data_IF_720482819318
#
_entry.id   IF_720482819318
#
_cell.length_a   1.000
_cell.length_b   1.000
_cell.length_c   1.000
_cell.angle_alpha   90.00
_cell.angle_beta   90.00
_cell.angle_gamma   90.00
#
_symmetry.space_group_name_H-M   'P 1'
#
loop_
_entity.id
_entity.type
_entity.pdbx_description
1 polymer ?
#
# COMPACT_ATOMS: atom_id res chain seq x y z
N UNK A 1 1.86 6.44 12.67
CA UNK A 1 0.12 6.28 12.09
C UNK A 1 -0.29 7.72 11.10
N UNK A 2 -0.58 7.44 10.03
CA UNK A 2 -0.87 8.31 9.10
C UNK A 2 -2.20 8.77 8.86
N UNK A 3 -2.85 9.69 9.13
CA UNK A 3 -3.95 10.34 9.16
C UNK A 3 -4.34 11.41 7.92
N UNK A 4 -4.69 10.91 6.98
CA UNK A 4 -4.68 11.90 5.54
C UNK A 4 -6.16 12.93 5.97
N UNK A 5 -7.43 12.07 6.33
CA UNK A 5 -8.25 12.59 6.13
C UNK A 5 -9.63 12.20 7.32
N UNK A 6 -11.08 12.93 7.73
CA UNK A 6 -12.09 12.29 8.51
C UNK A 6 -12.14 11.17 7.94
N UNK A 7 -11.92 9.86 8.85
CA UNK A 7 -12.37 8.47 8.53
C UNK A 7 -11.38 8.03 7.30
N UNK A 8 -10.32 8.45 6.87
CA UNK A 8 -9.08 8.04 5.95
C UNK A 8 -7.95 8.01 6.78
N UNK A 9 -6.87 6.42 7.08
CA UNK A 9 -5.88 6.70 7.86
C UNK A 9 -5.84 5.42 7.48
N UNK A 10 -4.28 5.48 7.89
CA UNK A 10 -3.12 3.84 7.89
C UNK A 10 -2.55 3.79 9.18
N UNK A 11 -2.16 2.71 10.12
CA UNK A 11 -1.61 2.98 11.16
C UNK A 11 -0.50 1.43 11.34
N UNK A 12 -0.24 0.97 12.43
CA UNK A 12 0.63 -0.23 12.66
C UNK A 12 -0.24 -0.24 13.80
N UNK A 13 -1.27 -1.27 13.99
CA UNK A 13 -1.85 -1.98 14.94
C UNK A 13 -1.16 -2.90 15.49
N UNK A 14 -0.41 -2.83 16.91
CA UNK A 14 0.49 -3.90 18.03
C UNK A 14 -1.01 -4.60 18.97
N UNK A 15 -0.49 -5.93 18.78
CA UNK A 15 -1.12 -7.25 18.96
C UNK A 15 -0.26 -7.74 20.45
N UNK A 16 0.04 -7.97 21.24
CA UNK A 16 0.77 -8.65 22.14
C UNK A 16 0.54 -10.33 22.13
N UNK A 17 1.21 -10.81 21.96
CA UNK A 17 1.07 -12.45 22.15
C UNK A 17 1.05 -13.10 23.62
N UNK A 18 0.41 -14.40 23.80
CA UNK A 18 1.09 -14.87 25.06
C UNK A 18 2.39 -14.86 25.42
N UNK A 19 3.15 -15.07 24.14
CA UNK A 19 5.04 -15.23 24.93
C UNK A 19 5.23 -14.12 24.94
N UNK A 20 4.64 -12.68 25.05
CA UNK A 20 5.09 -11.43 25.48
C UNK A 20 5.82 -10.74 24.01
N UNK A 21 6.02 -10.99 23.29
CA UNK A 21 6.08 -10.72 21.79
C UNK A 21 5.15 -9.62 21.52
N UNK A 22 6.13 -8.63 20.61
CA UNK A 22 4.69 -7.65 20.00
C UNK A 22 4.63 -7.80 18.29
N UNK A 23 3.65 -8.32 17.85
CA UNK A 23 3.02 -8.39 16.67
C UNK A 23 2.32 -7.06 16.24
N UNK A 24 3.06 -6.74 14.65
CA UNK A 24 2.37 -5.39 13.99
C UNK A 24 2.31 -5.77 12.91
N UNK A 25 0.59 -5.24 12.69
CA UNK A 25 -0.26 -5.31 11.70
C UNK A 25 -0.46 -3.92 11.30
N UNK A 26 -0.64 -4.12 9.97
CA UNK A 26 -0.96 -2.57 9.27
C UNK A 26 -2.63 -3.07 9.24
N UNK A 27 -2.85 -1.59 9.46
CA UNK A 27 -4.59 -1.46 9.20
C UNK A 27 -4.53 -0.13 8.22
N UNK A 28 -5.44 -0.63 7.17
CA UNK A 28 -5.65 0.64 6.44
C UNK A 28 -7.35 0.74 6.32
N UNK A 29 -7.98 2.40 6.21
CA UNK A 29 -9.36 2.44 6.64
C UNK A 29 -9.30 3.39 5.51
N UNK A 30 -10.58 3.45 5.12
CA UNK A 30 -11.59 4.72 4.20
C UNK A 30 -9.84 5.24 3.21
N UNK A 31 -9.05 4.60 2.91
CA UNK A 31 -7.97 4.78 1.88
C UNK A 31 -8.66 4.96 0.51
N UNK A 32 -8.36 5.56 -0.63
CA UNK A 32 -9.07 5.46 -1.79
C UNK A 32 -8.48 3.90 -2.65
N UNK A 33 -7.37 3.39 -2.22
CA UNK A 33 -6.11 2.43 -2.65
C UNK A 33 -6.78 1.12 -2.05
N UNK A 34 -7.19 1.38 -1.35
CA UNK A 34 -7.73 -0.18 -0.47
C UNK A 34 -9.54 -0.06 -1.02
N UNK A 35 -9.85 0.76 -1.69
CA UNK A 35 -11.48 0.53 -2.76
C UNK A 35 -11.14 -0.60 -3.71
N UNK A 36 -12.45 -1.46 -4.21
CA UNK A 36 -12.83 -2.31 -5.30
C UNK A 36 -12.66 -1.67 -6.81
N UNK A 37 -12.77 -0.50 -6.48
CA UNK A 37 -12.80 0.21 -8.37
C UNK A 37 -11.51 0.94 -8.67
N UNK A 38 -10.67 0.44 -7.53
CA UNK A 38 -9.04 0.59 -8.10
C UNK A 38 -8.86 -0.92 -8.94
N UNK A 39 -7.70 -0.82 -9.99
CA UNK A 39 -7.16 -2.31 -10.29
C UNK A 39 -6.23 -2.66 -9.18
N UNK A 40 -5.81 -4.06 -9.06
CA UNK A 40 -5.06 -4.53 -8.44
C UNK A 40 -3.59 -4.23 -8.29
N UNK A 41 -2.79 -3.68 -9.13
CA UNK A 41 -1.68 -2.52 -9.87
C UNK A 41 -1.78 -1.79 -8.52
N UNK A 42 -2.75 -0.78 -8.72
CA UNK A 42 -2.88 0.42 -8.24
C UNK A 42 -3.08 0.25 -6.57
N UNK A 43 -3.54 -0.91 -6.14
CA UNK A 43 -3.68 -1.23 -5.34
C UNK A 43 -2.74 -1.98 -4.59
N UNK A 44 -1.65 -3.09 -4.86
CA UNK A 44 -0.52 -3.64 -4.23
C UNK A 44 0.41 -2.59 -4.30
N UNK A 45 1.07 -1.58 -5.15
CA UNK A 45 1.90 -0.60 -4.79
C UNK A 45 0.97 0.76 -4.14
N UNK A 46 0.05 0.94 -3.98
CA UNK A 46 -0.39 1.56 -2.81
C UNK A 46 -0.45 1.18 -1.24
N UNK A 47 -0.63 -0.28 -1.42
CA UNK A 47 -0.25 -0.99 -0.28
C UNK A 47 1.32 -0.75 0.25
N UNK A 48 1.86 -1.81 -1.06
CA UNK A 48 3.54 -1.08 -0.57
C UNK A 48 4.16 0.35 -0.31
N UNK A 49 3.53 1.45 -0.47
CA UNK A 49 3.85 2.57 -0.19
C UNK A 49 3.50 3.09 0.88
N UNK A 50 2.63 2.69 1.63
CA UNK A 50 1.94 2.92 2.95
C UNK A 50 2.69 2.26 4.34
N UNK A 51 3.03 0.51 3.28
CA UNK A 51 4.22 0.37 4.01
C UNK A 51 5.37 0.52 4.59
N UNK A 52 5.99 0.75 3.53
CA UNK A 52 7.27 1.85 3.45
C UNK A 52 7.24 2.76 4.44
N UNK A 53 6.31 3.62 4.47
CA UNK A 53 5.93 5.31 5.13
C UNK A 53 5.74 4.77 6.76
N UNK A 54 5.10 3.16 6.80
CA UNK A 54 4.97 2.94 8.31
C UNK A 54 6.07 1.85 8.96
N UNK A 55 7.30 1.69 7.96
CA UNK A 55 8.33 0.93 8.56
C UNK A 55 9.24 1.47 9.67
N UNK A 56 9.18 2.79 9.67
CA UNK A 56 9.88 3.29 10.69
C UNK A 56 11.42 4.18 10.22
N UNK A 57 11.42 3.42 9.02
CA UNK A 57 13.08 3.98 8.75
C UNK A 57 13.03 5.51 8.37
N UNK A 58 14.46 5.73 8.13
CA UNK A 58 15.13 7.33 8.17
C UNK A 58 13.81 7.59 6.56
N UNK A 59 13.49 9.31 7.16
CA UNK A 59 13.20 9.74 5.60
C UNK A 59 13.66 9.34 4.33
N UNK A 60 14.78 10.14 4.13
CA UNK A 60 15.55 9.96 2.87
C UNK A 60 15.48 8.27 2.71
N UNK A 61 15.81 7.06 3.44
CA UNK A 61 15.58 6.02 3.12
C UNK A 61 13.66 5.78 2.51
N UNK A 62 12.90 5.91 3.12
CA UNK A 62 11.40 5.98 2.39
C UNK A 62 11.40 6.36 1.33
N UNK A 63 11.45 7.76 1.14
CA UNK A 63 11.17 8.56 -0.45
C UNK A 63 12.26 7.57 -0.94
N UNK A 64 13.39 7.30 -1.55
CA UNK A 64 14.50 6.79 -2.02
C UNK A 64 13.92 5.43 -2.15
N UNK A 65 13.55 4.28 -1.52
CA UNK A 65 12.28 3.19 -1.80
C UNK A 65 11.22 3.52 -2.68
N UNK A 66 10.49 4.37 -2.29
CA UNK A 66 9.01 4.75 -2.84
C UNK A 66 9.41 5.18 -4.44
N UNK A 67 10.40 6.41 -4.72
CA UNK A 67 10.99 6.75 -6.09
C UNK A 67 11.10 5.26 -7.23
N UNK A 68 12.38 4.40 -6.13
CA UNK A 68 12.52 3.87 -6.92
C UNK A 68 11.79 2.46 -7.53
N UNK A 69 10.69 1.91 -6.41
CA UNK A 69 9.38 0.93 -6.82
C UNK A 69 8.79 1.71 -7.87
N UNK A 70 8.52 2.64 -7.73
CA UNK A 70 7.58 3.98 -8.91
C UNK A 70 8.14 3.98 -10.14
N UNK A 71 9.59 3.26 -10.32
CA UNK A 71 10.19 4.04 -11.49
C UNK A 71 10.21 2.29 -12.13
N UNK A 72 10.66 1.46 -11.50
CA UNK A 72 10.80 0.02 -11.77
C UNK A 72 9.57 -0.27 -12.28
N UNK A 73 8.32 0.33 -11.95
CA UNK A 73 7.25 -0.29 -12.05
C UNK A 73 6.46 0.44 -13.25
N UNK A 74 7.04 1.29 -13.28
CA UNK A 74 6.92 2.06 -15.09
C UNK A 74 7.61 1.36 -15.97
N UNK A 75 8.91 1.45 -15.44
CA UNK A 75 9.45 0.18 -16.57
C UNK A 75 8.69 -1.41 -17.33
N UNK A 76 8.58 -1.68 -16.02
CA UNK A 76 7.37 -2.89 -15.82
C UNK A 76 6.26 -3.00 -16.39
N UNK A 77 5.48 -1.86 -16.29
CA UNK A 77 4.53 -1.41 -17.45
C UNK A 77 4.85 -1.23 -18.69
N UNK A 78 5.85 -0.53 -19.40
CA UNK A 78 6.16 -0.05 -20.67
C UNK A 78 6.43 -1.33 -21.42
N UNK A 79 7.22 -1.95 -20.40
CA UNK A 79 8.35 -3.52 -21.12
C UNK A 79 6.84 -4.75 -21.35
N UNK A 80 5.91 -4.42 -20.78
CA UNK A 80 4.89 -5.48 -20.87
C UNK A 80 5.07 -6.60 -19.91
N UNK A 81 5.56 -6.31 -18.51
CA UNK A 81 6.09 -7.06 -17.90
C UNK A 81 4.87 -7.61 -16.46
N UNK A 82 3.68 -6.72 -17.01
CA UNK A 82 2.83 -6.94 -15.83
C UNK A 82 1.66 -7.34 -16.37
N UNK A 83 1.09 -8.50 -15.94
CA UNK A 83 0.06 -9.02 -16.27
C UNK A 83 -1.47 -8.26 -16.39
N UNK A 84 -1.97 -9.02 -17.80
CA UNK A 84 -3.38 -8.02 -18.20
C UNK A 84 -4.32 -7.92 -17.14
N UNK A 85 -4.67 -9.07 -16.22
CA UNK A 85 -5.25 -9.00 -15.23
C UNK A 85 -5.11 -8.10 -14.61
N UNK A 86 -3.71 -7.76 -13.79
CA UNK A 86 -3.63 -6.67 -13.05
C UNK A 86 -4.12 -5.05 -13.48
N UNK A 87 -4.71 -5.25 -14.51
CA UNK A 87 -5.22 -3.68 -14.67
C UNK A 87 -6.66 -3.79 -15.13
N UNK A 88 -7.20 -4.69 -14.20
CA UNK A 88 -8.50 -5.13 -14.31
C UNK A 88 -9.41 -3.82 -13.36
N UNK A 89 -10.29 -3.62 -13.37
CA UNK A 89 -11.13 -2.77 -12.35
C UNK A 89 -12.84 -3.65 -12.32
N UNK A 90 -12.93 -3.58 -10.74
CA UNK A 90 -14.34 -4.17 -10.96
C UNK A 90 -15.41 -3.22 -10.14
N UNK A 91 -16.48 -2.93 -10.93
CA UNK A 91 -17.57 -2.43 -10.65
C UNK A 91 -19.06 -3.28 -10.36
N UNK A 92 -19.43 -3.00 -9.65
CA UNK A 92 -20.79 -3.49 -9.61
C UNK A 92 -21.65 -2.58 -10.19
N UNK A 93 -22.61 -2.57 -10.97
CA UNK A 93 -24.01 -1.91 -11.46
C UNK A 93 -24.73 -2.74 -10.70
N UNK A 94 -25.44 -1.51 -10.21
CA UNK A 94 -26.84 -1.22 -9.84
C UNK A 94 -27.91 -0.99 -10.25
#
# INVERSE_FOLDING_TARGET
MLLLKKKKYAALIVEKTPTQEFIYKTELKGLDIVRRDWCQLARSIGEFVVSVILSGQSRDDVLDKIHNRLRDLGDEMRTGKIDIEQYEINRVNY
#
